data_IF_893392161454
#
_entry.id   IF_893392161454
#
_cell.length_a   1.000
_cell.length_b   1.000
_cell.length_c   1.000
_cell.angle_alpha   90.00
_cell.angle_beta   90.00
_cell.angle_gamma   90.00
#
_symmetry.space_group_name_H-M   'P 1'
#
loop_
_entity.id
_entity.type
_entity.pdbx_description
1 polymer ?
#
# COMPACT_ATOMS: atom_id res chain seq x y z
N UNK A 1 -20.93 2.68 14.69
CA UNK A 1 -21.06 4.28 13.00
C UNK A 1 -20.12 3.71 11.89
N UNK A 2 -18.55 3.30 12.28
CA UNK A 2 -17.88 3.18 11.01
C UNK A 2 -18.69 1.92 10.11
N UNK A 3 -18.90 0.92 10.65
CA UNK A 3 -20.04 0.63 9.57
C UNK A 3 -21.26 0.64 8.49
N UNK A 4 -22.11 1.53 8.98
CA UNK A 4 -22.99 2.23 8.75
C UNK A 4 -22.24 3.27 7.46
N UNK A 5 -21.25 4.42 7.80
CA UNK A 5 -20.95 5.05 7.31
C UNK A 5 -19.95 4.41 5.80
N UNK A 6 -19.54 3.06 5.85
CA UNK A 6 -19.26 1.97 4.84
C UNK A 6 -20.16 1.63 4.13
N UNK A 7 -21.36 1.27 4.59
CA UNK A 7 -22.47 0.59 4.03
C UNK A 7 -22.92 1.95 3.09
N UNK A 8 -22.67 3.43 3.54
CA UNK A 8 -23.89 4.34 2.79
C UNK A 8 -22.78 4.24 1.30
N UNK A 9 -21.08 4.61 1.81
CA UNK A 9 -20.57 4.84 0.93
C UNK A 9 -20.73 4.08 -0.26
N UNK A 10 -20.48 2.72 0.09
CA UNK A 10 -20.78 1.41 -0.65
C UNK A 10 -22.17 1.57 -2.11
N UNK A 11 -22.97 1.86 -1.17
CA UNK A 11 -23.96 1.99 -2.00
C UNK A 11 -24.04 3.50 -2.72
N UNK A 12 -23.19 4.72 -2.84
CA UNK A 12 -23.09 5.94 -3.49
C UNK A 12 -24.02 7.10 -2.89
N UNK A 13 -24.27 6.62 -1.60
CA UNK A 13 -25.02 7.61 -1.19
C UNK A 13 -24.54 8.77 -0.29
N UNK A 14 -23.01 8.89 -0.55
CA UNK A 14 -21.99 9.63 0.45
C UNK A 14 -21.58 10.48 -0.73
N UNK A 15 -21.40 12.05 -0.71
CA UNK A 15 -21.16 13.03 -1.30
C UNK A 15 -19.55 12.87 -1.92
N UNK A 16 -19.13 12.99 -2.43
CA UNK A 16 -17.37 12.84 -2.69
C UNK A 16 -16.70 13.59 -0.91
N UNK A 17 -17.51 14.43 -1.12
CA UNK A 17 -16.68 15.58 -0.26
C UNK A 17 -16.10 14.92 0.66
N UNK A 18 -18.06 14.31 1.51
CA UNK A 18 -17.92 14.01 2.64
C UNK A 18 -16.94 12.44 2.82
N UNK A 19 -16.30 11.59 1.24
CA UNK A 19 -15.62 11.18 1.53
C UNK A 19 -14.68 11.44 1.47
N UNK A 20 -14.23 12.20 1.26
CA UNK A 20 -12.55 13.02 1.15
C UNK A 20 -12.62 13.69 2.37
N UNK A 21 -13.35 14.27 3.22
CA UNK A 21 -13.19 14.81 4.35
C UNK A 21 -12.23 13.65 5.78
N UNK A 22 -13.87 12.32 5.36
CA UNK A 22 -13.70 11.06 6.12
C UNK A 22 -11.89 10.75 6.26
N UNK A 23 -11.96 10.10 4.87
CA UNK A 23 -10.33 9.34 4.36
C UNK A 23 -9.51 10.49 5.38
N UNK A 24 -9.50 11.94 5.04
CA UNK A 24 -8.42 12.76 5.24
C UNK A 24 -8.55 12.99 7.14
N UNK A 25 -9.50 12.36 7.60
CA UNK A 25 -9.37 12.64 8.93
C UNK A 25 -8.88 11.15 9.59
N UNK A 26 -9.22 9.99 8.68
CA UNK A 26 -8.91 9.13 9.49
C UNK A 26 -7.55 8.26 8.97
N UNK A 27 -6.98 9.33 7.88
CA UNK A 27 -5.02 9.30 7.31
C UNK A 27 -4.24 9.81 8.66
N UNK A 28 -5.04 11.47 9.02
CA UNK A 28 -4.33 12.00 10.05
C UNK A 28 -4.37 11.45 11.53
N UNK A 29 -5.66 10.45 11.76
CA UNK A 29 -5.88 9.97 13.09
C UNK A 29 -4.70 9.03 13.19
N UNK A 30 -4.10 8.23 11.71
CA UNK A 30 -3.21 7.07 11.37
C UNK A 30 -1.87 7.46 11.88
N UNK A 31 -1.39 8.57 11.19
CA UNK A 31 0.05 9.05 10.92
C UNK A 31 0.13 9.28 12.62
N UNK A 32 -0.84 9.94 13.04
CA UNK A 32 -0.75 10.50 14.66
C UNK A 32 -0.31 9.27 15.99
N UNK A 33 -0.57 7.70 15.70
CA UNK A 33 -0.93 6.98 16.29
C UNK A 33 0.61 6.44 16.91
N UNK A 34 1.04 6.85 18.02
CA UNK A 34 2.19 6.64 18.61
C UNK A 34 3.09 5.38 17.93
N UNK A 35 4.26 5.58 17.66
CA UNK A 35 5.00 4.51 17.18
C UNK A 35 6.09 4.03 18.26
N UNK A 36 4.77 3.34 19.11
CA UNK A 36 5.60 2.91 20.28
C UNK A 36 6.63 1.57 20.38
N UNK A 37 7.44 1.45 20.64
CA UNK A 37 8.38 -0.06 20.61
C UNK A 37 7.70 -1.18 21.02
N UNK A 38 7.31 -1.17 22.31
CA UNK A 38 6.30 -2.16 22.57
C UNK A 38 5.54 -3.18 22.02
N UNK A 39 4.50 -2.12 21.20
CA UNK A 39 3.51 -2.47 20.23
C UNK A 39 4.21 -3.44 18.93
N UNK A 40 5.16 -2.62 18.61
CA UNK A 40 6.03 -3.35 17.71
C UNK A 40 6.78 -4.74 18.07
N UNK A 41 7.03 -5.09 19.45
CA UNK A 41 7.06 -6.29 20.07
C UNK A 41 6.23 -7.06 20.05
N UNK A 42 5.12 -7.15 20.50
CA UNK A 42 3.62 -7.46 20.05
C UNK A 42 3.43 -7.89 18.82
N UNK A 43 3.93 -7.45 18.07
CA UNK A 43 3.46 -7.75 16.23
C UNK A 43 4.43 -8.88 16.08
N UNK A 44 5.51 -8.60 16.53
CA UNK A 44 6.79 -9.64 16.14
C UNK A 44 6.44 -10.87 16.63
N UNK A 45 5.91 -11.03 18.08
CA UNK A 45 5.40 -11.92 18.72
C UNK A 45 4.71 -12.65 18.26
N UNK A 46 3.31 -12.04 17.74
CA UNK A 46 2.26 -12.62 17.06
C UNK A 46 2.90 -13.80 15.36
N UNK A 47 3.53 -12.63 15.11
CA UNK A 47 3.97 -12.84 13.52
C UNK A 47 4.63 -14.23 14.23
N UNK A 48 5.63 -14.43 15.16
CA UNK A 48 6.38 -15.81 15.33
C UNK A 48 5.43 -17.07 15.33
N UNK A 49 4.66 -16.70 16.16
CA UNK A 49 3.67 -17.74 16.42
C UNK A 49 2.64 -17.84 15.48
N UNK A 50 2.62 -17.35 14.76
CA UNK A 50 1.02 -17.12 13.63
C UNK A 50 1.53 -18.31 12.44
N UNK A 51 0.44 -18.29 11.66
CA UNK A 51 0.45 -19.44 10.53
C UNK A 51 1.78 -18.21 9.81
N UNK A 52 2.44 -19.50 8.65
CA UNK A 52 3.21 -18.82 7.36
C UNK A 52 2.88 -17.60 6.19
N UNK A 53 1.55 -17.99 6.13
CA UNK A 53 0.05 -16.71 5.54
C UNK A 53 -1.19 -16.70 5.96
N UNK A 54 -1.54 -15.72 6.29
CA UNK A 54 -2.78 -15.01 6.63
C UNK A 54 -3.71 -15.00 5.54
N UNK A 55 -5.04 -15.22 5.52
CA UNK A 55 -6.09 -14.91 4.64
C UNK A 55 -5.66 -15.05 2.99
N UNK A 56 -4.75 -15.81 2.70
CA UNK A 56 -4.83 -15.99 1.23
C UNK A 56 -5.69 -15.73 0.40
N UNK A 57 -6.94 -16.66 0.44
CA UNK A 57 -7.86 -16.42 -0.44
C UNK A 57 -8.24 -15.14 -0.42
N UNK A 58 -8.76 -14.26 0.77
CA UNK A 58 -8.88 -12.53 0.36
C UNK A 58 -7.45 -12.11 -0.24
N UNK A 59 -6.38 -12.15 -0.44
CA UNK A 59 -5.08 -11.63 -1.21
C UNK A 59 -5.41 -12.02 -2.56
N UNK A 60 -5.94 -13.13 -2.61
CA UNK A 60 -5.88 -13.71 -4.53
C UNK A 60 -7.02 -12.78 -4.55
N UNK A 61 -8.43 -13.14 -3.81
CA UNK A 61 -9.61 -11.88 -4.53
C UNK A 61 -9.40 -11.00 -5.03
N UNK A 62 -8.19 -9.81 -4.01
CA UNK A 62 -8.08 -8.53 -4.08
C UNK A 62 -7.07 -8.53 -5.08
N UNK A 63 -6.22 -9.06 -5.34
CA UNK A 63 -5.30 -8.97 -6.46
C UNK A 63 -5.59 -9.51 -7.80
N UNK A 64 -6.50 -10.55 -7.50
CA UNK A 64 -6.45 -11.31 -9.24
C UNK A 64 -7.55 -10.69 -9.51
N UNK A 65 -8.99 -10.76 -8.61
CA UNK A 65 -10.17 -10.25 -9.34
C UNK A 65 -10.64 -9.05 -9.62
N UNK A 66 -9.60 -7.96 -9.00
CA UNK A 66 -9.79 -6.90 -9.00
C UNK A 66 -9.64 -6.00 -10.82
N UNK A 67 -10.30 -5.40 -11.75
CA UNK A 67 -9.97 -5.09 -12.86
C UNK A 67 -8.87 -4.29 -13.19
N UNK A 68 -8.26 -4.41 -14.13
CA UNK A 68 -6.72 -3.90 -14.56
C UNK A 68 -6.91 -2.55 -14.58
N UNK A 69 -7.88 -2.09 -14.81
CA UNK A 69 -8.13 -0.48 -14.91
C UNK A 69 -8.07 0.28 -13.23
N UNK A 70 -8.95 -0.58 -12.53
CA UNK A 70 -9.06 0.26 -11.36
C UNK A 70 -7.66 0.52 -10.79
N UNK A 71 -6.42 -0.77 -11.09
CA UNK A 71 -4.95 -0.40 -10.74
C UNK A 71 -4.15 1.33 -11.60
N UNK A 72 -4.70 1.31 -12.51
CA UNK A 72 -4.13 2.47 -13.73
C UNK A 72 -4.82 3.78 -13.08
N UNK A 73 -5.98 3.46 -12.73
CA UNK A 73 -6.51 4.70 -11.81
C UNK A 73 -5.89 5.35 -10.75
N UNK A 74 -5.69 4.36 -9.62
CA UNK A 74 -5.33 4.65 -8.27
C UNK A 74 -4.24 4.46 -8.01
N UNK A 75 -3.00 4.15 -8.71
CA UNK A 75 -1.55 4.11 -8.88
C UNK A 75 -1.01 5.10 -9.68
N UNK A 76 -0.22 5.26 -9.35
CA UNK A 76 1.08 6.39 -10.35
C UNK A 76 1.34 5.55 -11.59
N UNK A 77 2.32 6.35 -12.27
CA UNK A 77 3.21 5.61 -13.63
C UNK A 77 3.59 4.69 -13.73
N UNK A 78 3.96 4.33 -12.65
CA UNK A 78 4.81 3.00 -12.61
C UNK A 78 4.25 1.37 -11.92
N UNK A 79 2.87 2.12 -11.83
CA UNK A 79 1.89 1.26 -10.77
C UNK A 79 2.57 0.28 -9.81
N UNK A 80 2.59 1.10 -9.24
CA UNK A 80 3.50 0.47 -7.54
C UNK A 80 2.61 0.52 -6.64
N UNK A 81 2.29 -0.78 -6.42
CA UNK A 81 0.67 -1.59 -5.57
C UNK A 81 1.71 -1.71 -4.23
N UNK A 82 2.61 -0.90 -3.96
CA UNK A 82 2.61 -0.77 -2.18
C UNK A 82 3.11 0.53 -1.93
N UNK A 83 3.06 0.85 -0.71
CA UNK A 83 3.80 2.05 -0.51
C UNK A 83 4.82 2.61 -0.65
N UNK A 84 4.40 4.01 -1.48
CA UNK A 84 5.58 5.12 -1.61
C UNK A 84 6.10 6.00 -0.73
N UNK A 85 7.34 6.50 -0.20
CA UNK A 85 7.76 7.01 0.33
C UNK A 85 7.80 8.95 -0.28
N UNK A 86 7.25 9.83 0.65
CA UNK A 86 6.95 11.11 0.26
C UNK A 86 8.22 11.77 1.33
N UNK A 87 8.77 12.80 0.65
CA UNK A 87 9.70 13.94 1.23
C UNK A 87 9.16 15.44 1.06
N UNK A 88 10.14 16.42 1.42
CA UNK A 88 9.86 17.83 0.79
C UNK A 88 10.26 17.99 -0.65
N UNK A 89 10.51 17.19 -1.57
CA UNK A 89 11.36 17.45 -2.82
C UNK A 89 9.50 16.50 -4.09
N UNK A 90 9.38 15.20 -3.28
CA UNK A 90 8.73 14.74 -4.09
C UNK A 90 7.05 14.32 -3.53
N UNK A 91 6.20 15.60 -3.72
CA UNK A 91 5.26 15.71 -3.32
C UNK A 91 3.30 15.22 -4.40
N UNK A 92 4.01 14.69 -5.33
CA UNK A 92 3.15 13.85 -6.28
C UNK A 92 3.23 12.01 -6.10
N UNK A 93 2.18 11.46 -6.43
CA UNK A 93 2.51 10.45 -6.08
C UNK A 93 3.45 9.90 -7.63
N UNK A 94 3.85 9.57 -8.56
CA UNK A 94 4.26 9.54 -9.42
C UNK A 94 6.01 9.08 -8.93
N UNK A 95 6.70 10.89 -8.66
CA UNK A 95 8.01 10.67 -8.06
C UNK A 95 7.88 10.01 -6.81
N UNK A 96 6.89 10.05 -5.84
CA UNK A 96 6.70 9.26 -4.56
C UNK A 96 7.11 7.63 -5.09
N UNK A 97 6.60 7.13 -6.20
CA UNK A 97 7.16 5.82 -6.09
C UNK A 97 8.30 5.87 -6.77
N UNK A 98 8.90 6.53 -7.53
CA UNK A 98 10.36 6.46 -8.32
C UNK A 98 11.23 6.42 -6.59
N UNK A 99 10.60 7.83 -6.25
CA UNK A 99 12.14 7.55 -4.99
C UNK A 99 11.61 6.68 -4.13
N UNK A 100 10.99 5.61 -3.65
CA UNK A 100 10.56 4.52 -2.93
C UNK A 100 11.45 3.26 -3.90
N UNK A 101 11.78 3.50 -5.14
CA UNK A 101 11.99 2.57 -6.23
C UNK A 101 13.42 2.70 -5.62
N UNK A 102 13.67 3.72 -6.03
CA UNK A 102 15.50 4.19 -6.37
C UNK A 102 15.31 3.57 -4.57
N UNK A 103 14.81 3.36 -3.30
CA UNK A 103 15.50 2.97 -2.24
C UNK A 103 15.61 1.86 -1.97
N UNK A 104 14.43 1.03 -2.69
CA UNK A 104 14.50 -0.27 -2.79
C UNK A 104 16.18 -0.52 -3.46
N UNK A 105 16.00 0.07 -4.49
CA UNK A 105 17.58 -0.64 -5.54
C UNK A 105 18.75 -0.36 -4.64
N UNK A 106 19.21 0.76 -3.77
CA UNK A 106 20.13 1.43 -3.07
C UNK A 106 19.91 0.28 -1.81
N UNK A 107 19.23 0.01 -1.34
CA UNK A 107 18.88 -0.97 0.06
C UNK A 107 19.24 -2.28 -0.22
N UNK A 108 19.19 -2.59 -1.27
CA UNK A 108 19.12 -4.11 -2.10
C UNK A 108 20.61 -4.09 -2.68
N UNK A 109 21.18 -3.11 -2.82
CA UNK A 109 22.53 -3.06 -3.25
C UNK A 109 22.36 -3.58 -4.87
N UNK A 110 21.62 -3.22 -5.46
CA UNK A 110 21.49 -3.40 -6.97
C UNK A 110 22.65 -3.09 -7.66
N UNK A 111 23.47 -3.84 -8.76
CA UNK A 111 24.15 -3.00 -9.39
C UNK A 111 23.89 -3.62 -11.54
N UNK A 112 24.34 -2.84 -12.53
CA UNK A 112 24.41 -3.50 -13.55
C UNK A 112 24.65 -5.04 -13.64
N UNK A 113 24.28 -5.47 -14.44
CA UNK A 113 24.44 -6.98 -14.84
C UNK A 113 24.75 -7.97 -13.95
N UNK A 114 23.68 -8.00 -12.83
CA UNK A 114 23.23 -9.05 -11.96
C UNK A 114 21.64 -9.44 -12.06
N UNK A 115 22.14 -10.51 -11.98
CA UNK A 115 20.20 -11.56 -12.33
C UNK A 115 19.83 -11.91 -10.89
N UNK A 116 18.66 -10.94 -11.08
CA UNK A 116 17.81 -10.86 -9.69
C UNK A 116 16.37 -11.70 -9.88
N UNK A 117 16.51 -12.26 -8.80
CA UNK A 117 14.49 -12.96 -8.45
C UNK A 117 13.90 -12.05 -7.70
N UNK A 118 13.30 -11.62 -7.62
CA UNK A 118 12.14 -11.02 -7.10
C UNK A 118 10.99 -11.54 -6.60
N UNK A 119 10.69 -12.09 -5.51
CA UNK A 119 10.04 -13.60 -4.61
C UNK A 119 8.75 -12.24 -4.37
N UNK A 120 7.57 -12.78 -4.82
CA UNK A 120 6.28 -12.20 -4.55
C UNK A 120 6.45 -10.32 -5.55
N UNK A 121 6.34 -10.41 -6.46
CA UNK A 121 6.61 -9.40 -7.22
C UNK A 121 5.40 -8.15 -7.60
N UNK A 122 4.45 -9.11 -6.85
CA UNK A 122 2.95 -8.23 -7.13
C UNK A 122 2.52 -7.87 -8.25
N UNK A 123 2.07 -6.67 -8.74
CA UNK A 123 1.57 -6.27 -10.26
C UNK A 123 3.12 -6.55 -10.88
N UNK A 124 4.26 -6.56 -10.21
CA UNK A 124 5.53 -6.54 -11.32
C UNK A 124 6.16 -5.56 -12.22
N UNK A 125 7.06 -4.65 -11.38
CA UNK A 125 7.45 -3.54 -12.00
C UNK A 125 8.67 -3.65 -13.25
N UNK A 126 8.79 -4.81 -13.61
CA UNK A 126 9.81 -5.05 -14.48
C UNK A 126 9.39 -6.12 -15.78
N UNK A 127 8.05 -5.54 -15.75
CA UNK A 127 6.94 -6.16 -17.02
C UNK A 127 6.40 -4.96 -17.46
N UNK A 128 6.55 -3.74 -17.53
CA UNK A 128 5.59 -2.49 -17.51
C UNK A 128 6.34 -2.19 -18.63
#
# INVERSE_FOLDING_TARGET
MITLGIWLAERGMLPDFILRIAVKLLSKARVRMPNVFSEKLKVLNTLKKGPIAENTSSANEQHYEVPPIFFQKVLGENLKYSCCLYDENNKDLDSAEIFMLDKCLDRADIKSNQEILDLGCGLSLIHI
#
